data_IF_065328848251
#
_entry.id   IF_065328848251
#
_cell.length_a   1.000
_cell.length_b   1.000
_cell.length_c   1.000
_cell.angle_alpha   90.00
_cell.angle_beta   90.00
_cell.angle_gamma   90.00
#
_symmetry.space_group_name_H-M   'P 1'
#
loop_
_entity.id
_entity.type
_entity.pdbx_description
1 polymer ?
#
# COMPACT_ATOMS: atom_id res chain seq x y z
N UNK A 1 44.61 20.75 -61.58
CA UNK A 1 42.85 20.59 -62.28
C UNK A 1 42.56 21.07 -63.27
N UNK A 2 42.35 20.17 -64.38
CA UNK A 2 42.37 21.21 -66.05
C UNK A 2 40.95 21.29 -65.76
N UNK A 3 41.11 22.96 -65.94
CA UNK A 3 39.07 23.32 -66.02
C UNK A 3 39.45 23.31 -67.71
N UNK A 4 38.23 22.51 -67.94
CA UNK A 4 37.57 21.70 -69.69
C UNK A 4 36.66 23.56 -69.52
N UNK A 5 36.97 24.51 -70.30
CA UNK A 5 35.94 25.32 -70.75
C UNK A 5 35.07 24.42 -71.41
N UNK A 6 34.19 24.84 -71.94
CA UNK A 6 32.61 24.12 -72.81
C UNK A 6 33.80 24.80 -74.12
N UNK A 7 33.30 24.17 -75.20
CA UNK A 7 33.31 24.71 -76.46
C UNK A 7 32.55 25.42 -77.40
N UNK A 8 31.75 26.09 -76.42
CA UNK A 8 30.81 27.16 -76.69
C UNK A 8 31.18 28.42 -75.82
N UNK A 9 32.09 28.34 -75.48
CA UNK A 9 32.67 29.88 -74.94
C UNK A 9 33.07 30.87 -75.58
N UNK A 10 32.62 32.01 -75.80
CA UNK A 10 33.02 33.23 -76.26
C UNK A 10 34.44 33.20 -76.58
N UNK A 11 34.93 33.79 -77.91
CA UNK A 11 36.50 34.05 -78.66
C UNK A 11 37.25 34.58 -77.58
N UNK A 12 36.60 35.46 -76.70
CA UNK A 12 37.21 36.37 -75.27
C UNK A 12 37.34 35.63 -74.26
N UNK A 13 36.78 34.56 -74.15
CA UNK A 13 37.48 34.08 -72.44
C UNK A 13 38.65 32.63 -72.66
N UNK A 14 39.45 32.60 -74.09
CA UNK A 14 40.45 32.33 -74.28
C UNK A 14 41.66 33.09 -74.34
N UNK A 15 41.29 34.23 -72.79
CA UNK A 15 42.80 34.93 -72.87
C UNK A 15 43.24 33.82 -71.65
N UNK A 16 44.72 33.41 -71.99
CA UNK A 16 45.68 33.25 -70.81
C UNK A 16 45.76 32.21 -70.30
N UNK A 17 45.80 31.00 -71.47
CA UNK A 17 46.36 29.55 -70.70
C UNK A 17 47.61 29.50 -69.89
N UNK A 18 48.29 30.35 -70.22
CA UNK A 18 50.08 30.45 -69.45
C UNK A 18 49.26 31.43 -68.16
N UNK A 19 48.69 32.53 -68.22
CA UNK A 19 48.26 33.15 -66.54
C UNK A 19 48.02 32.46 -65.62
N UNK A 20 46.81 31.60 -65.76
CA UNK A 20 46.29 30.69 -64.99
C UNK A 20 47.07 29.74 -64.32
N UNK A 21 48.21 29.23 -64.57
CA UNK A 21 49.09 28.45 -64.01
C UNK A 21 50.06 29.21 -62.43
N UNK A 22 49.73 30.60 -62.25
CA UNK A 22 50.15 31.26 -61.18
C UNK A 22 48.81 31.74 -59.72
N UNK A 23 47.92 31.19 -60.14
CA UNK A 23 46.80 31.66 -59.12
C UNK A 23 46.45 30.56 -58.53
N UNK A 24 47.19 30.22 -57.73
CA UNK A 24 47.37 29.65 -56.17
C UNK A 24 45.80 29.21 -55.64
N UNK A 25 44.92 30.34 -55.51
CA UNK A 25 43.64 31.02 -54.81
C UNK A 25 42.41 31.37 -55.09
N UNK A 26 41.87 30.82 -56.84
CA UNK A 26 40.86 31.21 -57.47
C UNK A 26 39.73 30.97 -56.09
N UNK A 27 38.97 32.00 -55.58
CA UNK A 27 37.44 31.68 -55.10
C UNK A 27 36.74 31.65 -55.80
N UNK A 28 36.37 32.32 -56.72
CA UNK A 28 35.44 32.52 -57.78
C UNK A 28 35.65 33.21 -59.69
N UNK A 29 34.83 32.52 -60.48
CA UNK A 29 34.77 33.15 -61.74
C UNK A 29 34.11 33.78 -62.35
N UNK A 30 33.95 34.68 -62.76
CA UNK A 30 32.48 35.17 -63.44
C UNK A 30 32.90 35.97 -64.85
N UNK A 31 31.69 35.83 -65.39
CA UNK A 31 31.59 36.04 -66.73
C UNK A 31 30.02 37.04 -66.87
N UNK A 32 30.47 38.31 -67.23
CA UNK A 32 29.16 39.17 -67.82
C UNK A 32 28.50 39.46 -66.25
N UNK A 33 28.99 39.47 -64.91
CA UNK A 33 28.34 39.58 -63.68
C UNK A 33 27.60 38.50 -63.31
N UNK A 34 27.57 36.81 -63.94
CA UNK A 34 27.50 35.96 -63.54
C UNK A 34 28.85 35.23 -62.89
N UNK A 35 28.26 33.98 -61.62
CA UNK A 35 28.98 33.42 -61.46
C UNK A 35 28.95 32.16 -62.17
N UNK A 36 30.17 31.69 -62.68
CA UNK A 36 30.51 30.55 -63.90
C UNK A 36 31.60 29.37 -63.17
N UNK A 37 31.95 30.50 -62.17
CA UNK A 37 32.71 29.05 -61.10
C UNK A 37 32.33 29.56 -59.64
N UNK A 38 32.73 28.99 -58.87
CA UNK A 38 32.82 28.93 -57.60
C UNK A 38 33.38 27.89 -56.72
N UNK A 39 34.97 28.40 -56.01
CA UNK A 39 35.42 27.40 -55.16
C UNK A 39 34.28 26.60 -53.88
N UNK A 40 34.17 25.54 -53.78
CA UNK A 40 33.24 24.56 -52.93
C UNK A 40 34.14 24.95 -51.39
N UNK A 41 33.43 25.28 -51.14
CA UNK A 41 33.44 25.63 -49.35
C UNK A 41 32.07 25.75 -48.46
N UNK A 42 32.26 25.47 -47.38
CA UNK A 42 32.20 25.09 -46.62
C UNK A 42 31.97 25.81 -45.39
N UNK A 43 30.97 26.65 -44.79
CA UNK A 43 30.99 27.02 -42.91
C UNK A 43 30.93 26.52 -41.83
N UNK A 44 31.18 26.53 -40.70
CA UNK A 44 31.29 25.77 -39.25
C UNK A 44 30.03 25.76 -38.75
N UNK A 45 29.22 24.97 -38.62
CA UNK A 45 28.01 25.14 -37.65
C UNK A 45 28.17 26.13 -36.56
N UNK A 46 27.21 26.77 -36.60
CA UNK A 46 26.95 27.86 -35.45
C UNK A 46 25.77 28.13 -34.35
N UNK A 47 26.10 28.54 -33.17
CA UNK A 47 24.99 28.43 -32.19
C UNK A 47 24.65 27.15 -31.56
N UNK A 48 25.59 26.11 -31.77
CA UNK A 48 25.50 24.94 -30.35
C UNK A 48 25.09 25.15 -29.16
N UNK A 49 24.00 23.93 -29.06
CA UNK A 49 23.32 24.49 -27.65
C UNK A 49 23.02 23.06 -26.96
N UNK A 50 23.31 22.79 -26.06
CA UNK A 50 22.76 21.06 -25.74
C UNK A 50 21.36 21.29 -24.22
N UNK A 51 20.49 21.14 -24.72
CA UNK A 51 19.09 21.07 -24.56
C UNK A 51 18.63 22.94 -24.39
N UNK A 52 19.05 23.38 -25.03
CA UNK A 52 19.13 25.30 -25.78
C UNK A 52 20.11 25.82 -24.81
N UNK A 53 21.18 25.39 -23.67
CA UNK A 53 21.81 25.86 -23.00
C UNK A 53 23.18 25.68 -23.83
N UNK A 54 24.45 26.34 -23.07
CA UNK A 54 25.79 26.19 -23.32
C UNK A 54 26.73 25.20 -22.79
N UNK A 55 26.02 24.78 -21.53
CA UNK A 55 26.21 23.65 -20.45
C UNK A 55 24.90 23.38 -19.40
N UNK A 56 24.94 22.31 -19.73
CA UNK A 56 23.44 21.65 -18.84
C UNK A 56 24.04 20.17 -18.13
N UNK A 57 23.39 19.87 -17.33
CA UNK A 57 23.69 18.28 -16.36
C UNK A 57 22.05 18.03 -16.58
N UNK A 58 21.49 17.15 -17.19
CA UNK A 58 20.14 16.19 -17.26
C UNK A 58 20.28 14.91 -17.26
N UNK A 59 18.94 14.11 -17.71
CA UNK A 59 19.16 13.19 -17.78
C UNK A 59 18.77 12.71 -19.24
N UNK A 60 18.87 13.50 -20.33
CA UNK A 60 18.49 13.70 -21.46
C UNK A 60 19.76 14.58 -22.36
N UNK A 61 19.58 14.22 -23.29
CA UNK A 61 21.12 15.09 -24.29
C UNK A 61 20.74 15.52 -25.66
N UNK A 62 20.05 16.57 -25.85
CA UNK A 62 19.49 17.01 -27.05
C UNK A 62 20.36 18.44 -27.42
N UNK A 63 20.80 18.21 -28.72
CA UNK A 63 21.71 19.11 -29.36
C UNK A 63 20.82 19.46 -30.31
N UNK A 64 21.18 20.89 -30.61
CA UNK A 64 20.38 22.16 -31.60
C UNK A 64 21.37 22.76 -32.21
N UNK A 65 21.68 23.11 -33.40
CA UNK A 65 22.53 24.29 -34.25
C UNK A 65 21.80 24.79 -35.28
N UNK A 66 22.96 26.01 -35.34
CA UNK A 66 22.30 26.68 -36.80
C UNK A 66 23.20 25.89 -37.80
N UNK A 67 22.23 25.75 -38.90
CA UNK A 67 23.41 25.17 -40.42
C UNK A 67 24.42 25.72 -41.06
N UNK A 68 25.06 25.19 -40.98
CA UNK A 68 26.53 25.32 -42.00
C UNK A 68 25.95 25.96 -43.42
N UNK A 69 26.31 26.61 -44.05
CA UNK A 69 26.11 27.07 -45.66
C UNK A 69 27.17 26.44 -46.42
N UNK A 70 26.96 25.82 -47.36
CA UNK A 70 27.74 25.44 -48.65
C UNK A 70 27.44 26.38 -49.46
N UNK A 71 29.07 26.51 -50.22
CA UNK A 71 28.61 27.00 -51.43
C UNK A 71 29.88 25.88 -52.80
N UNK A 72 29.33 26.00 -54.22
CA UNK A 72 29.86 25.22 -55.14
C UNK A 72 29.39 23.88 -54.68
N UNK A 73 28.37 23.27 -54.14
CA UNK A 73 28.12 21.95 -53.65
C UNK A 73 26.89 21.38 -53.39
N UNK A 74 26.33 21.12 -52.84
CA UNK A 74 24.90 20.30 -52.43
C UNK A 74 25.50 19.34 -51.48
N UNK A 75 24.45 19.30 -50.16
CA UNK A 75 24.04 18.30 -49.13
C UNK A 75 25.46 18.57 -47.85
N UNK A 76 24.77 18.47 -46.88
CA UNK A 76 25.59 18.40 -45.88
C UNK A 76 24.76 17.73 -44.82
N UNK A 77 26.13 16.33 -44.21
CA UNK A 77 25.88 15.59 -43.14
C UNK A 77 26.94 16.25 -41.73
N UNK A 78 26.11 16.53 -40.51
CA UNK A 78 26.46 16.83 -39.65
C UNK A 78 27.14 15.64 -38.57
N UNK A 79 28.65 15.87 -38.45
CA UNK A 79 29.44 14.71 -37.26
C UNK A 79 29.48 15.58 -35.92
N UNK A 80 29.28 14.84 -35.09
CA UNK A 80 29.10 15.05 -33.69
C UNK A 80 30.50 14.25 -33.08
N UNK A 81 30.75 15.03 -32.00
CA UNK A 81 32.24 14.67 -31.45
C UNK A 81 32.15 15.17 -29.92
N UNK A 82 32.66 13.94 -29.29
CA UNK A 82 32.53 13.93 -27.84
C UNK A 82 34.11 14.11 -27.46
N UNK A 83 34.84 15.20 -26.77
CA UNK A 83 35.73 15.40 -26.42
C UNK A 83 36.50 14.19 -27.40
N UNK A 84 36.49 15.27 -28.66
CA UNK A 84 37.33 15.32 -30.16
C UNK A 84 36.89 13.95 -30.53
N UNK A 85 36.35 12.47 -29.95
CA UNK A 85 36.01 11.68 -30.37
C UNK A 85 34.68 11.49 -31.73
N UNK A 86 34.41 11.16 -32.50
CA UNK A 86 32.98 11.15 -33.18
C UNK A 86 32.36 10.44 -32.72
N UNK A 87 30.99 10.43 -32.47
CA UNK A 87 29.93 9.64 -31.56
C UNK A 87 28.55 9.37 -32.26
N UNK A 88 28.35 10.59 -32.94
CA UNK A 88 27.25 10.29 -34.21
C UNK A 88 27.43 11.22 -35.54
N UNK A 89 26.26 11.17 -36.15
CA UNK A 89 25.92 11.45 -37.59
C UNK A 89 24.80 11.63 -37.34
N UNK A 90 24.20 12.85 -38.82
CA UNK A 90 22.91 13.19 -38.70
C UNK A 90 23.19 14.31 -39.87
N UNK A 91 22.35 14.59 -41.05
CA UNK A 91 21.98 15.71 -42.02
C UNK A 91 20.88 16.17 -41.11
N UNK A 92 20.31 16.11 -40.35
CA UNK A 92 19.48 17.42 -39.70
C UNK A 92 20.31 18.45 -38.47
N UNK A 93 19.24 19.48 -38.28
CA UNK A 93 20.14 20.46 -37.72
C UNK A 93 19.93 20.46 -35.75
N UNK A 94 19.64 19.33 -35.56
CA UNK A 94 19.45 18.70 -34.13
C UNK A 94 19.90 17.49 -33.74
N UNK A 95 20.12 16.77 -32.40
CA UNK A 95 20.32 15.23 -32.57
C UNK A 95 20.09 15.02 -31.13
N UNK A 96 19.56 14.25 -30.74
CA UNK A 96 19.11 13.25 -29.54
C UNK A 96 20.13 11.87 -29.55
N UNK A 97 20.73 12.03 -28.23
CA UNK A 97 21.25 10.85 -27.46
C UNK A 97 20.53 9.71 -26.89
N UNK A 98 20.71 8.75 -27.15
CA UNK A 98 20.06 7.52 -26.22
C UNK A 98 20.02 7.77 -24.96
N UNK A 99 19.84 7.15 -24.12
CA UNK A 99 20.16 8.03 -22.20
C UNK A 99 21.07 6.35 -22.50
N UNK A 100 21.20 5.42 -22.84
CA UNK A 100 21.79 4.13 -22.48
C UNK A 100 23.13 4.59 -23.03
N UNK A 101 23.44 5.61 -24.43
CA UNK A 101 24.89 6.18 -24.57
C UNK A 101 24.92 7.54 -23.58
N UNK A 102 24.76 8.26 -23.03
CA UNK A 102 25.14 9.44 -21.83
C UNK A 102 24.92 8.82 -20.64
N UNK A 103 24.27 7.79 -19.80
CA UNK A 103 24.71 7.38 -18.59
C UNK A 103 25.86 7.54 -18.01
N UNK A 104 26.78 7.28 -18.74
CA UNK A 104 28.18 7.55 -18.18
C UNK A 104 29.23 9.07 -18.28
N UNK A 105 28.04 9.77 -19.29
CA UNK A 105 29.03 11.53 -19.24
C UNK A 105 29.13 12.50 -18.38
N UNK A 106 30.10 12.26 -18.06
CA UNK A 106 30.04 13.56 -16.56
C UNK A 106 31.32 14.52 -17.42
N UNK A 107 30.85 16.01 -17.34
CA UNK A 107 31.28 16.84 -17.88
C UNK A 107 31.93 17.02 -19.36
N UNK A 108 31.40 16.05 -20.29
CA UNK A 108 31.92 16.14 -21.21
C UNK A 108 31.69 17.29 -21.94
N UNK A 109 32.38 17.57 -23.43
CA UNK A 109 32.53 18.37 -24.44
C UNK A 109 31.94 17.97 -25.61
N UNK A 110 31.34 19.13 -26.06
CA UNK A 110 30.44 18.66 -27.20
C UNK A 110 30.66 19.67 -28.51
N UNK A 111 31.38 18.63 -29.65
CA UNK A 111 31.37 20.10 -30.93
C UNK A 111 30.65 19.19 -32.05
N UNK A 112 30.66 19.97 -33.22
CA UNK A 112 29.69 19.73 -34.55
C UNK A 112 30.25 20.37 -35.53
N UNK A 113 30.98 19.27 -36.63
CA UNK A 113 31.47 19.99 -37.99
C UNK A 113 30.25 19.75 -38.82
N UNK A 114 30.45 20.14 -40.07
CA UNK A 114 29.79 19.99 -40.83
C UNK A 114 30.70 19.18 -41.73
N UNK A 115 29.79 18.01 -42.95
CA UNK A 115 30.76 17.85 -43.80
C UNK A 115 30.73 17.57 -45.31
N UNK A 116 31.23 17.67 -46.77
CA UNK A 116 30.28 17.26 -47.82
C UNK A 116 32.03 16.74 -48.28
N UNK A 117 31.31 15.67 -49.46
CA UNK A 117 32.65 15.29 -50.26
C UNK A 117 33.22 16.09 -51.24
N UNK A 118 32.70 17.24 -51.34
CA UNK A 118 33.33 18.06 -52.67
C UNK A 118 34.45 19.04 -51.65
N UNK A 119 33.85 19.64 -50.46
CA UNK A 119 34.57 20.30 -49.38
C UNK A 119 35.47 19.56 -48.47
N UNK A 120 35.10 18.61 -47.62
CA UNK A 120 35.51 18.12 -46.71
C UNK A 120 35.08 18.60 -45.65
N UNK A 121 35.80 18.43 -44.57
CA UNK A 121 35.10 19.00 -43.15
C UNK A 121 35.10 20.56 -43.00
N UNK A 122 34.27 21.37 -42.21
CA UNK A 122 33.91 22.63 -41.46
C UNK A 122 35.27 22.34 -40.68
N UNK A 123 35.32 23.74 -40.22
CA UNK A 123 35.76 24.10 -38.58
C UNK A 123 34.78 23.58 -37.80
N UNK A 124 35.39 23.07 -36.43
CA UNK A 124 34.29 23.00 -35.26
C UNK A 124 32.84 24.14 -35.33
N UNK A 125 31.91 23.63 -34.58
CA UNK A 125 31.16 25.21 -34.12
C UNK A 125 31.95 25.13 -33.14
N UNK A 126 30.98 26.29 -31.96
CA UNK A 126 31.52 26.63 -30.71
C UNK A 126 31.27 24.76 -29.75
N UNK A 127 31.58 24.94 -28.73
CA UNK A 127 31.89 24.31 -27.96
C UNK A 127 30.70 23.75 -26.80
N UNK A 128 29.88 22.99 -26.55
CA UNK A 128 29.25 22.95 -25.31
C UNK A 128 29.09 21.69 -24.69
N UNK A 129 29.03 21.34 -22.84
CA UNK A 129 29.85 20.95 -21.75
C UNK A 129 28.38 20.26 -21.62
N UNK A 130 28.70 19.09 -21.33
CA UNK A 130 27.23 18.16 -20.99
C UNK A 130 27.28 17.07 -19.44
N UNK A 131 26.66 16.97 -18.60
CA UNK A 131 27.21 16.20 -17.41
C UNK A 131 25.38 15.36 -17.14
N UNK A 132 25.87 13.79 -17.34
CA UNK A 132 24.37 12.91 -17.09
C UNK A 132 24.09 13.01 -15.70
N UNK A 133 22.92 13.07 -15.47
CA UNK A 133 22.21 13.22 -14.17
C UNK A 133 21.31 12.29 -14.30
N UNK A 134 21.37 11.32 -13.27
CA UNK A 134 20.20 9.90 -13.12
C UNK A 134 18.92 10.67 -12.81
N UNK A 135 17.68 10.43 -13.33
CA UNK A 135 16.32 10.70 -12.74
C UNK A 135 16.25 9.80 -11.12
N UNK A 136 15.71 11.09 -10.44
CA UNK A 136 15.29 10.81 -9.31
C UNK A 136 13.90 10.13 -9.43
N UNK A 137 13.98 8.97 -9.04
CA UNK A 137 12.39 7.48 -9.08
C UNK A 137 12.05 6.93 -7.70
N UNK A 138 11.16 7.56 -7.13
CA UNK A 138 10.78 6.40 -6.20
C UNK A 138 9.46 5.22 -6.78
N UNK A 139 9.28 4.01 -6.64
CA UNK A 139 8.57 3.16 -6.83
C UNK A 139 7.51 2.78 -5.93
N UNK A 140 6.11 2.74 -6.46
CA UNK A 140 5.72 2.39 -5.24
C UNK A 140 5.58 1.11 -4.56
N UNK A 141 5.44 1.09 -3.02
CA UNK A 141 5.09 -0.07 -2.48
C UNK A 141 4.15 -0.86 -3.53
N UNK A 142 4.31 -2.35 -3.27
CA UNK A 142 3.83 -3.25 -3.81
C UNK A 142 3.40 -4.60 -3.30
N UNK A 143 2.67 -5.42 -3.80
CA UNK A 143 1.97 -6.93 -3.04
C UNK A 143 1.38 -6.54 -1.51
N UNK A 144 0.73 -5.11 -1.18
CA UNK A 144 0.17 -4.73 0.02
C UNK A 144 -0.47 -6.34 0.79
N UNK A 145 -1.06 -6.73 1.94
CA UNK A 145 -1.27 -7.57 1.93
C UNK A 145 -2.08 -7.25 4.00
N UNK A 146 -3.34 -7.40 4.16
CA UNK A 146 -3.48 -7.93 5.30
C UNK A 146 -3.62 -8.80 6.05
N UNK A 147 -2.79 -9.56 7.24
CA UNK A 147 -2.85 -10.84 7.94
C UNK A 147 -2.76 -11.50 6.59
N UNK A 148 -1.17 -11.66 5.85
CA UNK A 148 -1.52 -12.74 4.71
C UNK A 148 -2.11 -12.37 3.14
N UNK A 149 -3.37 -11.67 3.11
CA UNK A 149 -4.54 -11.64 2.06
C UNK A 149 -4.79 -10.35 1.69
N UNK A 150 -5.24 -10.13 0.86
CA UNK A 150 -5.84 -8.82 0.11
C UNK A 150 -7.46 -8.63 1.09
N UNK A 151 -7.88 -9.41 1.49
CA UNK A 151 -9.04 -8.85 2.70
C UNK A 151 -9.13 -10.02 4.28
N UNK A 152 -8.81 -9.28 5.28
CA UNK A 152 -9.30 -10.18 6.31
C UNK A 152 -10.24 -9.65 7.15
N UNK A 153 -10.86 -10.71 8.08
CA UNK A 153 -11.83 -10.26 9.05
C UNK A 153 -10.84 -11.08 10.32
N UNK A 154 -10.38 -10.43 11.52
CA UNK A 154 -9.34 -10.64 12.82
C UNK A 154 -9.87 -9.76 13.54
N UNK A 155 -9.54 -9.98 14.26
CA UNK A 155 -9.11 -9.30 15.87
C UNK A 155 -8.07 -8.59 16.11
N UNK A 156 -6.88 -8.77 14.96
CA UNK A 156 -5.45 -8.27 14.91
C UNK A 156 -5.19 -7.56 13.65
N UNK A 157 -4.76 -6.81 13.22
CA UNK A 157 -4.74 -6.18 11.98
C UNK A 157 -3.03 -6.10 11.15
N UNK A 158 -2.30 -6.49 10.94
CA UNK A 158 -0.79 -6.68 10.17
C UNK A 158 -0.94 -6.26 8.69
N UNK A 159 -0.32 -5.33 8.37
CA UNK A 159 -0.24 -4.97 6.80
C UNK A 159 1.31 -5.28 6.83
N UNK A 160 1.78 -6.09 5.28
CA UNK A 160 2.76 -6.27 5.26
C UNK A 160 3.11 -5.72 3.53
N UNK A 161 4.00 -5.57 2.83
CA UNK A 161 4.20 -5.18 1.74
C UNK A 161 6.05 -5.69 1.00
N UNK A 162 6.01 -5.50 -0.50
CA UNK A 162 7.52 -5.24 -0.70
C UNK A 162 7.84 -3.88 -0.74
N UNK A 163 9.19 -3.35 -0.24
CA UNK A 163 9.30 -2.62 -0.18
C UNK A 163 9.91 -1.92 -2.01
N UNK A 164 9.61 -0.57 -1.36
CA UNK A 164 9.94 0.74 -2.89
C UNK A 164 11.32 0.51 -3.27
N UNK A 165 12.10 1.00 -4.45
CA UNK A 165 13.01 1.40 -5.22
C UNK A 165 13.33 2.69 -4.97
N UNK A 166 14.30 3.25 -4.50
CA UNK A 166 14.43 5.07 -5.01
C UNK A 166 15.73 4.88 -6.06
N UNK A 167 15.13 5.44 -7.40
CA UNK A 167 17.02 5.69 -7.92
C UNK A 167 17.02 7.44 -8.16
N UNK A 168 18.66 7.59 -8.67
CA UNK A 168 18.99 8.86 -8.80
C UNK A 168 19.01 9.71 -7.63
N UNK A 169 18.98 8.91 -6.27
CA UNK A 169 18.97 9.53 -4.90
C UNK A 169 19.46 8.54 -3.92
N UNK A 170 20.15 9.70 -2.38
CA UNK A 170 19.61 8.84 -1.76
C UNK A 170 19.13 8.79 -0.26
N UNK A 171 18.86 8.50 0.72
CA UNK A 171 18.15 8.59 1.83
C UNK A 171 17.16 7.54 2.15
N UNK A 172 16.36 7.66 3.15
CA UNK A 172 15.74 7.12 4.30
C UNK A 172 14.10 7.18 3.12
N UNK A 173 13.90 6.00 3.16
CA UNK A 173 11.89 5.42 2.50
C UNK A 173 11.51 5.63 3.46
N UNK A 174 10.07 6.77 3.79
CA UNK A 174 8.85 6.16 4.94
C UNK A 174 7.95 6.12 4.15
N UNK A 175 7.27 4.79 4.66
CA UNK A 175 5.69 4.52 3.94
C UNK A 175 4.78 5.51 4.80
N UNK A 176 3.69 5.78 4.16
CA UNK A 176 2.71 6.61 4.83
C UNK A 176 1.19 5.53 4.60
N UNK A 177 0.80 5.02 5.70
CA UNK A 177 -0.30 4.75 5.72
C UNK A 177 -1.44 5.18 5.59
N UNK A 178 -2.60 4.90 4.73
CA UNK A 178 -3.52 5.95 4.34
C UNK A 178 -4.28 6.42 5.95
N UNK A 179 -4.24 8.17 6.08
CA UNK A 179 -5.35 8.42 7.35
C UNK A 179 -4.47 7.87 8.67
N UNK A 180 -3.75 6.85 8.68
CA UNK A 180 -3.54 6.11 10.34
C UNK A 180 -2.01 5.94 10.39
N UNK A 181 -0.72 5.73 9.94
CA UNK A 181 0.48 6.14 10.60
C UNK A 181 1.65 6.09 9.43
N UNK A 182 2.45 6.40 9.79
CA UNK A 182 3.97 5.78 9.25
C UNK A 182 4.92 5.46 9.47
N UNK A 183 5.92 4.78 9.31
CA UNK A 183 6.77 3.58 8.88
C UNK A 183 7.90 3.65 8.11
N UNK A 184 9.22 3.48 8.54
CA UNK A 184 10.26 2.86 7.54
C UNK A 184 10.39 1.70 7.34
N UNK A 185 9.88 0.49 8.11
CA UNK A 185 9.59 -0.50 7.94
C UNK A 185 8.56 -1.28 6.47
N UNK A 186 9.14 -2.47 6.17
CA UNK A 186 7.79 -2.86 5.11
C UNK A 186 6.69 -3.39 5.99
N UNK A 187 6.21 -3.38 7.33
CA UNK A 187 5.26 -4.16 7.85
C UNK A 187 4.76 -3.29 8.45
N UNK A 188 3.49 -3.02 9.05
CA UNK A 188 2.73 -2.56 10.28
C UNK A 188 1.79 -2.89 10.93
N UNK A 189 1.91 -3.04 12.32
CA UNK A 189 0.66 -3.85 13.40
C UNK A 189 0.02 -2.83 14.00
N UNK A 190 -1.24 -2.56 13.93
CA UNK A 190 -2.11 -1.79 14.46
C UNK A 190 -2.30 -2.29 15.69
N UNK A 191 -2.55 -1.44 16.95
CA UNK A 191 -3.44 -1.33 18.39
C UNK A 191 -4.49 -1.63 18.01
N UNK A 192 -5.27 -2.66 18.87
CA UNK A 192 -6.41 -3.08 19.09
C UNK A 192 -7.48 -2.03 19.27
N UNK A 193 -6.59 -1.21 20.01
CA UNK A 193 -7.30 -0.32 19.64
C UNK A 193 -8.12 0.90 18.91
N UNK A 194 -7.01 1.14 17.52
CA UNK A 194 -6.62 1.57 16.58
C UNK A 194 -8.01 1.25 15.58
N UNK A 195 -7.87 -0.89 15.93
CA UNK A 195 -8.93 -1.56 14.96
C UNK A 195 -10.35 -1.56 15.22
N UNK A 196 -10.60 -1.40 16.84
CA UNK A 196 -12.11 -1.46 16.83
C UNK A 196 -12.54 -0.55 16.32
N UNK A 197 -13.95 -1.02 15.78
CA UNK A 197 -15.03 -0.73 15.26
C UNK A 197 -14.90 -0.54 13.47
N UNK A 198 -13.25 -0.87 13.20
CA UNK A 198 -13.50 -1.09 11.44
C UNK A 198 -14.47 -2.17 11.37
N UNK A 199 -14.95 -1.87 10.32
CA UNK A 199 -15.67 -2.44 9.37
C UNK A 199 -15.38 -2.30 7.79
N UNK A 200 -14.92 -3.16 7.09
CA UNK A 200 -14.32 -3.38 5.54
C UNK A 200 -13.69 -2.02 5.10
N UNK A 201 -12.89 -1.76 6.38
CA UNK A 201 -12.01 -0.63 6.53
C UNK A 201 -10.88 -0.75 5.04
N UNK A 202 -10.47 0.22 4.03
CA UNK A 202 -9.80 0.21 3.06
C UNK A 202 -8.84 0.86 3.38
N UNK A 203 -7.68 0.05 3.33
CA UNK A 203 -6.09 0.26 3.92
C UNK A 203 -4.77 0.51 2.43
N UNK A 204 -4.44 1.42 2.30
CA UNK A 204 -3.35 1.50 1.37
C UNK A 204 -1.94 2.49 1.70
N UNK A 205 -1.20 1.81 1.18
CA UNK A 205 0.58 2.73 1.50
C UNK A 205 1.03 2.81 0.10
N UNK A 206 1.77 4.12 0.56
CA UNK A 206 2.49 5.01 -0.77
C UNK A 206 3.97 5.40 0.36
N UNK A 207 5.05 5.31 -0.33
CA UNK A 207 6.65 5.69 -0.04
C UNK A 207 6.37 7.22 -0.05
N UNK A 208 7.57 7.83 0.49
CA UNK A 208 8.05 9.00 0.52
C UNK A 208 9.57 9.13 0.85
N UNK A 209 10.27 9.74 -0.41
CA UNK A 209 11.27 10.14 0.54
C UNK A 209 11.75 11.72 -0.16
N UNK A 210 12.67 12.49 0.66
CA UNK A 210 12.83 14.07 0.81
C UNK A 210 13.10 14.50 -0.88
N UNK A 211 13.99 13.45 -1.44
CA UNK A 211 14.38 13.96 -3.24
C UNK A 211 13.49 13.82 -4.31
N UNK A 212 13.03 12.75 -3.51
CA UNK A 212 11.71 11.99 -4.95
C UNK A 212 10.29 12.77 -4.59
N UNK A 213 9.96 12.97 -3.27
CA UNK A 213 8.61 13.20 -3.17
C UNK A 213 7.88 11.88 -2.51
N UNK A 214 6.06 12.05 -2.98
CA UNK A 214 5.37 10.68 -2.86
C UNK A 214 5.43 9.86 -3.98
N UNK A 215 6.00 8.39 -4.21
CA UNK A 215 4.90 7.39 -5.12
C UNK A 215 3.93 7.42 -4.73
N UNK A 216 3.12 6.60 -5.59
CA UNK A 216 1.74 6.20 -5.95
C UNK A 216 1.55 5.38 -5.00
N UNK A 217 0.09 5.22 -4.78
CA UNK A 217 -0.80 3.76 -3.57
C UNK A 217 -0.28 3.22 -4.31
N UNK A 218 -0.16 1.99 -3.21
CA UNK A 218 -0.80 0.63 -3.46
C UNK A 218 -2.35 0.58 -3.85
N UNK A 219 -2.50 -0.54 -4.55
CA UNK A 219 -3.70 -1.35 -4.56
C UNK A 219 -4.57 -1.48 -3.22
N UNK A 220 -5.63 -1.20 -2.94
CA UNK A 220 -6.26 -1.34 -1.66
C UNK A 220 -6.46 -3.04 -0.83
N UNK A 221 -6.53 -3.11 0.36
CA UNK A 221 -7.02 -4.48 1.05
C UNK A 221 -7.76 -3.47 1.89
N UNK A 222 -8.50 -4.96 1.92
CA UNK A 222 -9.84 -4.65 3.14
C UNK A 222 -9.44 -5.20 4.37
N UNK A 223 -10.28 -4.50 5.54
CA UNK A 223 -9.91 -5.08 7.15
C UNK A 223 -11.43 -4.95 7.78
N UNK A 224 -11.66 -6.04 8.26
CA UNK A 224 -13.24 -5.79 9.66
C UNK A 224 -12.52 -6.10 10.55
N UNK A 225 -12.79 -5.91 11.73
CA UNK A 225 -12.40 -6.24 12.90
C UNK A 225 -13.41 -6.74 12.92
N UNK A 226 -12.88 -8.04 14.02
CA UNK A 226 -13.74 -8.98 14.94
C UNK A 226 -13.03 -9.39 15.86
N UNK A 227 -13.67 -9.43 17.07
CA UNK A 227 -13.39 -9.68 18.67
C UNK A 227 -12.98 -11.08 18.84
N UNK A 228 -11.38 -11.54 19.08
CA UNK A 228 -11.47 -12.60 19.38
C UNK A 228 -12.43 -13.08 20.75
N UNK A 229 -12.46 -14.80 20.35
CA UNK A 229 -13.19 -15.68 21.24
C UNK A 229 -12.94 -15.05 22.73
N UNK A 230 -13.66 -14.90 23.63
CA UNK A 230 -13.68 -14.77 25.47
C UNK A 230 -14.52 -15.63 26.04
N UNK A 231 -13.94 -15.98 26.88
CA UNK A 231 -15.10 -16.64 27.90
C UNK A 231 -14.87 -15.51 29.21
N UNK A 232 -16.50 -15.59 29.64
CA UNK A 232 -17.03 -14.59 30.40
C UNK A 232 -16.97 -15.44 31.97
N UNK A 233 -16.40 -15.60 33.23
CA UNK A 233 -16.43 -16.04 33.70
C UNK A 233 -17.91 -15.56 34.91
N UNK A 234 -18.39 -16.05 35.71
CA UNK A 234 -19.21 -15.36 36.83
C UNK A 234 -18.42 -14.50 37.31
N UNK A 235 -19.24 -13.83 37.71
CA UNK A 235 -18.73 -12.37 38.66
C UNK A 235 -18.03 -12.67 40.42
N UNK A 236 -17.28 -12.40 40.66
CA UNK A 236 -17.55 -12.81 42.27
C UNK A 236 -18.24 -12.21 42.92
N UNK A 237 -18.77 -13.36 44.02
CA UNK A 237 -20.37 -13.61 45.04
C UNK A 237 -21.27 -12.81 44.18
N UNK A 238 -21.45 -13.09 42.76
CA UNK A 238 -22.85 -12.94 42.46
C UNK A 238 -23.28 -14.30 41.58
N UNK A 239 -23.26 -15.41 42.27
CA UNK A 239 -24.35 -16.48 41.78
C UNK A 239 -25.24 -16.67 43.49
N UNK A 240 -25.94 -16.97 43.41
CA UNK A 240 -27.21 -17.70 44.59
C UNK A 240 -27.85 -18.51 44.34
N UNK A 241 -28.10 -19.51 45.32
CA UNK A 241 -29.02 -20.78 45.49
C UNK A 241 -30.25 -19.86 46.22
N UNK A 242 -31.62 -19.78 45.48
CA UNK A 242 -32.60 -20.03 46.53
C UNK A 242 -33.26 -20.90 46.25
N UNK A 243 -33.91 -21.28 48.28
CA UNK A 243 -35.32 -22.28 48.00
C UNK A 243 -36.34 -20.92 48.19
N UNK A 244 -37.29 -21.55 48.75
CA UNK A 244 -39.11 -20.95 48.51
C UNK A 244 -39.21 -20.11 49.14
N UNK A 245 -37.51 -19.88 50.27
CA UNK A 245 -38.17 -18.51 51.39
C UNK A 245 -36.99 -17.42 51.13
N UNK A 246 -35.85 -17.85 51.24
CA UNK A 246 -34.97 -16.62 50.91
C UNK A 246 -33.53 -17.09 50.08
N UNK A 247 -32.74 -16.77 49.74
CA UNK A 247 -31.42 -16.41 49.14
C UNK A 247 -30.93 -17.34 50.13
N UNK A 248 -30.25 -18.82 50.08
CA UNK A 248 -29.70 -19.58 51.02
C UNK A 248 -28.20 -19.88 50.93
N UNK A 249 -27.56 -18.93 49.77
CA UNK A 249 -25.81 -19.22 49.65
C UNK A 249 -25.64 -18.49 48.81
N UNK A 250 -24.88 -17.35 49.29
CA UNK A 250 -24.16 -16.03 48.02
C UNK A 250 -22.58 -16.22 48.61
N UNK A 251 -22.34 -17.22 47.91
CA UNK A 251 -20.28 -17.87 47.90
C UNK A 251 -19.77 -18.76 47.74
N UNK A 252 -21.16 -19.74 48.11
CA UNK A 252 -20.59 -21.29 48.04
C UNK A 252 -20.60 -22.03 46.92
N UNK A 253 -19.10 -22.86 46.02
CA UNK A 253 -18.91 -23.05 45.29
C UNK A 253 -19.99 -24.56 44.51
N UNK A 254 -20.94 -24.89 45.67
CA UNK A 254 -21.97 -25.63 44.99
C UNK A 254 -23.15 -24.84 45.01
N UNK A 255 -24.09 -24.95 43.90
CA UNK A 255 -25.51 -24.28 43.82
C UNK A 255 -26.67 -25.19 43.14
N UNK A 256 -27.24 -25.59 43.81
CA UNK A 256 -28.36 -26.82 43.68
C UNK A 256 -29.68 -26.77 42.82
N UNK A 257 -29.70 -27.20 41.56
CA UNK A 257 -30.66 -26.65 40.96
C UNK A 257 -31.62 -27.67 40.96
N UNK A 258 -32.86 -27.60 41.08
CA UNK A 258 -34.25 -28.45 41.02
C UNK A 258 -35.02 -28.78 42.71
N UNK A 259 -35.48 -29.72 42.50
CA UNK A 259 -36.00 -30.14 43.65
C UNK A 259 -35.28 -30.99 44.65
N UNK A 260 -34.89 -30.38 45.97
CA UNK A 260 -34.03 -31.43 46.75
C UNK A 260 -34.95 -32.95 47.65
N UNK A 261 -36.61 -31.77 48.36
CA UNK A 261 -37.69 -32.49 48.66
C UNK A 261 -38.89 -32.71 47.85
N UNK A 262 -40.06 -33.13 48.51
CA UNK A 262 -40.97 -32.72 47.48
C UNK A 262 -41.84 -31.41 47.45
N UNK A 263 -41.80 -30.84 48.23
CA UNK A 263 -42.43 -29.51 48.57
C UNK A 263 -41.69 -27.58 48.16
N UNK A 264 -40.44 -28.06 47.76
CA UNK A 264 -39.66 -26.66 47.29
C UNK A 264 -38.85 -26.80 45.98
N UNK A 265 -38.77 -26.35 45.21
CA UNK A 265 -38.23 -25.79 43.91
C UNK A 265 -36.52 -24.65 44.55
N UNK A 266 -35.66 -25.72 43.83
CA UNK A 266 -34.52 -24.78 44.27
C UNK A 266 -34.07 -23.93 42.76
N UNK A 267 -33.81 -23.10 42.82
CA UNK A 267 -33.18 -22.35 41.69
C UNK A 267 -31.36 -22.00 41.63
N UNK A 268 -31.02 -21.68 40.67
CA UNK A 268 -29.95 -20.83 40.80
C UNK A 268 -29.75 -19.87 40.34
N UNK A 269 -29.12 -18.41 40.75
CA UNK A 269 -28.58 -17.75 39.14
C UNK A 269 -27.37 -17.01 39.81
N UNK A 270 -26.66 -16.75 38.18
CA UNK A 270 -25.47 -16.23 37.92
C UNK A 270 -25.26 -15.29 37.34
N UNK A 271 -24.65 -14.13 37.50
CA UNK A 271 -24.63 -13.09 37.21
C UNK A 271 -22.79 -13.14 36.08
N UNK A 272 -22.76 -12.20 35.27
CA UNK A 272 -21.67 -12.25 34.15
C UNK A 272 -21.64 -10.98 33.72
N UNK A 273 -20.48 -10.24 33.91
CA UNK A 273 -20.07 -8.99 33.66
C UNK A 273 -19.96 -8.64 32.14
N UNK A 274 -20.36 -7.64 32.13
CA UNK A 274 -19.88 -7.42 30.42
C UNK A 274 -18.13 -7.20 30.01
N UNK A 275 -17.88 -8.12 28.69
CA UNK A 275 -16.77 -8.13 28.46
C UNK A 275 -16.44 -6.76 27.89
N UNK A 276 -14.64 -6.14 28.04
CA UNK A 276 -14.28 -4.91 27.30
C UNK A 276 -15.10 -5.13 26.05
N UNK A 277 -15.64 -3.58 25.81
CA UNK A 277 -16.07 -3.65 24.82
C UNK A 277 -17.82 -3.78 24.38
N UNK A 278 -18.31 -4.74 25.46
CA UNK A 278 -20.02 -4.39 25.80
C UNK A 278 -19.64 -6.03 24.88
N UNK A 279 -21.29 -6.38 25.11
CA UNK A 279 -21.79 -7.83 24.19
C UNK A 279 -21.72 -7.40 22.91
N UNK A 280 -22.60 -6.46 22.29
CA UNK A 280 -22.85 -6.39 20.66
C UNK A 280 -21.38 -6.48 20.14
N UNK A 281 -20.44 -6.31 20.08
CA UNK A 281 -19.42 -7.23 19.13
C UNK A 281 -19.43 -8.63 19.05
N UNK A 282 -20.25 -9.67 19.94
CA UNK A 282 -20.50 -11.11 19.69
C UNK A 282 -21.67 -11.38 19.14
N UNK A 283 -21.54 -12.47 17.70
CA UNK A 283 -22.61 -12.67 17.40
C UNK A 283 -23.10 -14.56 17.98
N UNK A 284 -22.42 -14.63 19.06
CA UNK A 284 -21.95 -16.03 19.49
C UNK A 284 -22.06 -15.81 20.74
N UNK A 285 -22.90 -16.82 21.67
CA UNK A 285 -22.41 -16.79 22.89
C UNK A 285 -23.39 -17.91 23.73
N UNK A 286 -22.22 -19.20 23.92
CA UNK A 286 -22.74 -20.18 24.50
C UNK A 286 -22.40 -19.83 26.36
N UNK A 287 -23.51 -20.34 26.84
CA UNK A 287 -23.26 -21.11 28.61
C UNK A 287 -22.99 -22.21 28.52
N UNK A 288 -21.82 -22.38 29.29
CA UNK A 288 -21.04 -23.69 29.73
C UNK A 288 -21.24 -23.69 31.28
N UNK A 289 -22.10 -24.67 31.97
CA UNK A 289 -21.85 -24.50 32.72
C UNK A 289 -21.59 -26.32 34.09
N UNK A 290 -20.78 -26.35 34.58
CA UNK A 290 -20.27 -27.40 35.45
C UNK A 290 -21.52 -28.14 36.73
N UNK A 291 -21.91 -29.74 36.23
CA UNK A 291 -22.38 -30.10 37.12
C UNK A 291 -21.47 -31.21 37.97
N UNK A 292 -21.59 -30.55 38.89
CA UNK A 292 -20.80 -31.57 40.39
C UNK A 292 -20.93 -32.89 40.69
N UNK A 293 -22.83 -32.74 40.82
CA UNK A 293 -23.56 -33.71 41.70
C UNK A 293 -25.19 -33.88 41.09
N UNK A 294 -25.72 -34.47 42.04
CA UNK A 294 -27.38 -34.75 42.17
C UNK A 294 -27.88 -36.08 41.36
N UNK A 295 -29.02 -36.16 41.80
CA UNK A 295 -29.48 -37.93 41.42
C UNK A 295 -29.64 -37.82 39.74
N UNK A 296 -30.13 -39.07 39.39
CA UNK A 296 -30.28 -39.39 37.49
C UNK A 296 -30.41 -37.76 36.71
N UNK A 297 -30.51 -38.07 35.51
CA UNK A 297 -30.93 -36.89 34.26
C UNK A 297 -32.07 -35.90 34.44
N UNK A 298 -31.89 -34.86 34.80
CA UNK A 298 -32.09 -33.61 34.78
C UNK A 298 -32.75 -32.66 32.98
N UNK A 299 -34.01 -32.18 33.24
CA UNK A 299 -33.90 -31.27 32.47
C UNK A 299 -34.21 -30.04 32.83
N UNK A 300 -32.97 -29.10 32.78
CA UNK A 300 -32.81 -28.03 33.25
C UNK A 300 -33.45 -26.87 32.43
N UNK A 301 -34.08 -25.77 32.94
CA UNK A 301 -34.19 -24.82 32.26
C UNK A 301 -33.73 -23.59 32.66
N UNK A 302 -33.34 -22.89 31.73
CA UNK A 302 -32.23 -21.64 31.75
C UNK A 302 -33.46 -20.11 31.52
N UNK A 303 -33.00 -19.60 32.18
CA UNK A 303 -33.52 -18.48 32.22
C UNK A 303 -32.64 -16.45 31.87
N UNK A 304 -33.40 -15.33 31.69
CA UNK A 304 -33.03 -14.54 31.78
C UNK A 304 -33.35 -13.59 32.77
N UNK A 305 -32.66 -13.03 33.62
CA UNK A 305 -33.40 -12.07 34.49
C UNK A 305 -33.56 -10.64 33.88
N UNK A 306 -34.85 -10.14 34.25
CA UNK A 306 -35.05 -9.02 33.40
C UNK A 306 -34.51 -7.73 34.88
N UNK A 307 -34.22 -8.29 35.97
CA UNK A 307 -33.89 -6.90 36.92
C UNK A 307 -32.42 -6.81 37.02
N UNK A 308 -31.80 -5.87 37.55
CA UNK A 308 -30.92 -5.84 38.17
C UNK A 308 -30.64 -7.05 39.55
N UNK A 309 -29.81 -7.94 39.95
CA UNK A 309 -29.95 -8.52 40.31
C UNK A 309 -29.79 -8.38 41.89
N UNK A 310 -31.02 -7.93 43.17
CA UNK A 310 -30.65 -7.58 44.15
C UNK A 310 -30.63 -8.93 45.46
N UNK A 311 -30.30 -8.93 46.02
CA UNK A 311 -29.83 -9.99 47.33
C UNK A 311 -31.32 -10.29 47.47
N UNK A 312 -32.50 -10.45 47.06
CA UNK A 312 -33.36 -10.47 47.53
C UNK A 312 -34.65 -11.02 46.15
N UNK A 313 -34.15 -12.11 45.66
CA UNK A 313 -34.74 -13.18 44.57
C UNK A 313 -35.12 -14.03 45.22
N UNK A 314 -36.34 -14.39 45.58
CA UNK A 314 -37.11 -15.68 45.67
C UNK A 314 -36.97 -16.57 44.94
N UNK A 315 -37.24 -18.05 44.96
CA UNK A 315 -37.11 -19.32 43.92
C UNK A 315 -38.38 -18.93 43.10
N UNK A 316 -39.82 -18.65 43.89
CA UNK A 316 -41.11 -18.61 42.83
C UNK A 316 -41.36 -17.42 41.86
N UNK A 317 -40.30 -16.31 41.67
CA UNK A 317 -39.71 -15.47 40.76
C UNK A 317 -39.27 -15.87 39.68
N UNK A 318 -38.64 -16.84 39.87
CA UNK A 318 -38.05 -17.76 38.87
C UNK A 318 -38.83 -18.38 37.79
N UNK A 319 -40.08 -19.09 38.66
CA UNK A 319 -41.31 -19.66 38.25
C UNK A 319 -41.94 -19.19 37.57
N UNK A 320 -42.39 -17.98 37.79
CA UNK A 320 -43.36 -17.39 37.33
C UNK A 320 -43.35 -16.51 35.98
N UNK A 321 -42.14 -16.33 35.39
CA UNK A 321 -41.76 -15.49 34.42
C UNK A 321 -41.60 -14.02 34.85
N UNK A 322 -41.74 -13.88 35.83
CA UNK A 322 -41.92 -12.14 36.42
C UNK A 322 -40.72 -11.61 36.28
N UNK A 323 -39.83 -12.13 36.60
CA UNK A 323 -37.94 -11.68 36.85
C UNK A 323 -37.53 -12.32 36.09
N UNK A 324 -37.62 -13.44 34.99
CA UNK A 324 -36.46 -13.97 34.35
C UNK A 324 -37.76 -14.24 32.89
N UNK A 325 -37.28 -14.42 31.91
CA UNK A 325 -37.53 -15.31 30.62
C UNK A 325 -37.12 -16.65 30.69
N UNK A 326 -38.15 -17.46 30.14
CA UNK A 326 -37.33 -18.23 29.53
C UNK A 326 -36.74 -18.89 28.52
N UNK A 327 -35.24 -18.92 28.49
CA UNK A 327 -34.25 -18.69 26.98
C UNK A 327 -33.85 -20.30 26.72
N UNK A 328 -34.65 -21.16 27.45
CA UNK A 328 -34.31 -22.62 26.69
C UNK A 328 -34.36 -23.53 27.94
N UNK A 329 -34.23 -25.01 27.05
CA UNK A 329 -33.99 -25.70 28.10
C UNK A 329 -32.71 -27.08 27.67
N UNK A 330 -31.98 -27.58 28.53
CA UNK A 330 -31.19 -28.59 28.22
C UNK A 330 -31.13 -29.45 29.07
N UNK A 331 -30.97 -30.99 28.40
CA UNK A 331 -31.35 -32.23 29.04
C UNK A 331 -29.75 -32.66 29.21
N UNK A 332 -29.93 -32.65 30.80
CA UNK A 332 -28.43 -33.21 31.30
C UNK A 332 -28.52 -34.18 31.98
N UNK A 333 -27.64 -35.31 31.38
CA UNK A 333 -27.28 -36.39 32.15
C UNK A 333 -26.62 -37.14 33.24
N UNK A 334 -26.96 -38.05 33.50
CA UNK A 334 -26.74 -38.45 34.90
C UNK A 334 -25.10 -38.01 35.27
N UNK A 335 -25.05 -38.39 36.26
CA UNK A 335 -23.43 -38.01 37.13
C UNK A 335 -22.54 -36.70 36.90
N UNK A 336 -21.41 -36.50 36.63
CA UNK A 336 -20.63 -35.40 37.06
C UNK A 336 -20.30 -34.56 35.47
N UNK A 337 -19.76 -33.49 35.09
CA UNK A 337 -19.28 -33.36 33.78
C UNK A 337 -20.07 -32.06 33.16
N UNK A 338 -19.67 -31.09 32.17
CA UNK A 338 -20.40 -30.34 31.50
C UNK A 338 -21.50 -30.33 30.84
N UNK A 339 -22.54 -29.25 30.66
CA UNK A 339 -23.14 -29.07 29.85
C UNK A 339 -23.56 -27.23 29.34
N UNK A 340 -23.53 -27.28 28.20
CA UNK A 340 -23.71 -25.57 27.59
C UNK A 340 -25.33 -25.34 26.76
N UNK A 341 -25.44 -24.52 26.34
CA UNK A 341 -26.60 -23.73 25.55
C UNK A 341 -26.23 -22.71 24.95
N UNK A 342 -27.19 -22.55 23.36
CA UNK A 342 -26.99 -21.09 22.76
C UNK A 342 -27.70 -20.08 23.80
N UNK A 343 -26.85 -19.22 24.05
CA UNK A 343 -27.83 -18.16 24.02
C UNK A 343 -27.67 -16.74 23.68
N UNK A 344 -26.80 -16.82 22.55
CA UNK A 344 -26.58 -15.59 21.59
C UNK A 344 -28.02 -14.55 21.35
N UNK A 345 -28.99 -15.01 21.24
CA UNK A 345 -30.17 -14.12 21.06
C UNK A 345 -30.63 -13.15 21.93
N UNK A 346 -29.67 -13.66 23.43
CA UNK A 346 -30.51 -13.19 24.48
C UNK A 346 -29.14 -12.50 25.32
N UNK A 347 -28.02 -12.16 24.75
CA UNK A 347 -27.04 -11.19 25.31
C UNK A 347 -27.21 -9.84 25.07
N UNK A 348 -27.50 -8.90 26.91
CA UNK A 348 -28.08 -7.61 26.66
C UNK A 348 -27.35 -6.67 26.09
N UNK A 349 -27.69 -5.65 25.38
CA UNK A 349 -27.20 -4.24 25.30
C UNK A 349 -25.90 -3.89 25.61
N UNK A 350 -26.16 -3.64 26.68
CA UNK A 350 -25.49 -3.27 27.78
C UNK A 350 -25.08 -3.77 29.03
N UNK A 351 -24.52 -3.41 30.52
CA UNK A 351 -24.61 -3.87 31.81
C UNK A 351 -24.26 -5.49 31.50
N UNK A 352 -24.66 -5.98 33.19
CA UNK A 352 -24.47 -7.23 33.22
C UNK A 352 -25.42 -8.01 32.76
N UNK A 353 -25.13 -9.57 32.45
CA UNK A 353 -26.08 -10.71 32.19
C UNK A 353 -26.28 -11.56 33.40
N UNK A 354 -27.86 -11.66 34.17
CA UNK A 354 -28.49 -12.90 34.67
C UNK A 354 -28.71 -13.57 33.97
N UNK A 355 -27.92 -14.88 34.36
CA UNK A 355 -29.05 -16.28 34.04
C UNK A 355 -29.42 -17.20 35.31
N UNK A 356 -30.76 -17.72 35.56
CA UNK A 356 -31.29 -18.93 36.02
C UNK A 356 -31.05 -19.99 35.33
N UNK A 357 -31.30 -20.87 36.40
CA UNK A 357 -30.82 -22.43 35.92
C UNK A 357 -32.22 -22.74 37.17
N UNK A 358 -33.15 -23.63 36.72
CA UNK A 358 -33.96 -24.68 37.40
C UNK A 358 -34.05 -25.87 36.57
N UNK A 359 -35.02 -26.98 37.47
CA UNK A 359 -34.81 -27.66 37.19
C UNK A 359 -36.34 -28.48 37.82
N UNK A 360 -37.50 -29.06 37.02
CA UNK A 360 -38.95 -29.74 37.74
C UNK A 360 -38.54 -31.26 38.16
N UNK A 361 -37.93 -32.02 37.60
CA UNK A 361 -37.93 -33.15 37.64
C UNK A 361 -36.51 -34.13 38.27
N UNK A 362 -35.88 -33.17 38.42
CA UNK A 362 -35.03 -33.55 39.41
C UNK A 362 -33.71 -33.00 39.74
N UNK A 363 -33.14 -32.93 41.06
CA UNK A 363 -32.26 -32.31 41.36
C UNK A 363 -30.61 -32.26 40.80
N UNK A 364 -30.03 -31.63 40.52
CA UNK A 364 -28.04 -31.40 40.25
C UNK A 364 -27.81 -30.23 41.21
N UNK A 365 -26.13 -30.74 41.22
CA UNK A 365 -25.59 -29.36 41.85
C UNK A 365 -25.07 -28.97 40.56
N UNK A 366 -24.59 -28.03 40.84
CA UNK A 366 -23.77 -27.11 39.64
C UNK A 366 -22.58 -26.61 40.57
N UNK A 367 -21.25 -26.13 40.23
CA UNK A 367 -20.41 -25.59 40.07
C UNK A 367 -20.79 -23.67 39.99
N UNK A 368 -21.27 -23.17 40.72
CA UNK A 368 -21.60 -21.55 40.17
C UNK A 368 -20.35 -20.74 40.06
N UNK A 369 -18.99 -21.10 40.42
CA UNK A 369 -17.98 -20.27 40.30
C UNK A 369 -17.03 -20.54 39.21
N UNK A 370 -17.40 -21.98 38.77
CA UNK A 370 -16.46 -22.26 36.97
C UNK A 370 -17.55 -22.21 35.75
N UNK A 371 -19.09 -21.84 36.39
CA UNK A 371 -19.76 -21.22 34.83
C UNK A 371 -19.23 -20.10 34.33
N UNK A 372 -19.25 -20.11 32.74
CA UNK A 372 -18.58 -19.33 32.09
C UNK A 372 -19.52 -19.02 31.12
N UNK A 373 -19.44 -17.86 29.97
CA UNK A 373 -20.30 -18.04 28.45
C UNK A 373 -18.60 -17.69 27.81
N UNK A 374 -18.67 -18.58 26.92
CA UNK A 374 -18.03 -18.49 25.51
C UNK A 374 -18.61 -17.50 24.58
N UNK A 375 -17.33 -16.24 24.34
CA UNK A 375 -18.25 -15.23 23.39
C UNK A 375 -17.11 -15.29 22.28
N UNK A 376 -18.06 -15.27 20.89
CA UNK A 376 -17.11 -15.32 19.41
C UNK A 376 -18.11 -14.54 18.75
N UNK A 377 -17.18 -13.84 17.66
CA UNK A 377 -17.72 -12.47 16.66
C UNK A 377 -18.34 -13.39 15.56
#
# INVERSE_FOLDING_TARGET
MAIKLNSNAPTSARYHEQALGAIHDLSMIRYNGAVVWQAAAITAPTNLRVNGLTSDSDSYCTLTWTAATITGAAGITYYIYRNGTQVATTTSTSYTFASSTISSWSGVTLTVKAYNETTGFSSASNAVTFTYVEPITLTAPSNLKVNGSTSSTSSSCKLTWTASTLSGATGTITYYIYKVATTTSTSYTFSTSTITGWSGASLKVRAYNSSAGYSAYTSAVTFTYRPASVNITVAASKYATSDNSSLANTGGTSCTVGRSTSSSPVGTAMKFNAPSGGWSQYSKATLYVQRTGGSASANVQIGKLHVPYSNTLYCTEFYHGQYANNIGSVDVAGGTGWFSINISSYLPSSGELGITLMSKNAYIVVDGTNAYIQLSA
#
